data_IF_872924497472
#
_entry.id   IF_872924497472
#
_cell.length_a   1.000
_cell.length_b   1.000
_cell.length_c   1.000
_cell.angle_alpha   90.00
_cell.angle_beta   90.00
_cell.angle_gamma   90.00
#
_symmetry.space_group_name_H-M   'P 1'
#
loop_
_entity.id
_entity.type
_entity.pdbx_description
1 polymer ?
#
# COMPACT_ATOMS: atom_id res chain seq x y z
N UNK A 1 0.70 -36.65 12.27
CA UNK A 1 -0.09 -35.64 11.92
C UNK A 1 -0.12 -34.37 12.10
N UNK A 2 0.43 -33.39 11.64
CA UNK A 2 0.78 -32.28 11.78
C UNK A 2 0.07 -31.38 12.25
N UNK A 3 0.00 -30.99 13.31
CA UNK A 3 -0.80 -30.10 14.15
C UNK A 3 -0.74 -28.55 13.92
N UNK A 4 -0.67 -27.95 12.63
CA UNK A 4 -0.99 -26.60 11.71
C UNK A 4 -2.20 -26.53 12.01
N UNK A 5 -2.92 -25.29 12.84
CA UNK A 5 -4.12 -24.81 12.91
C UNK A 5 -3.89 -24.22 11.27
N UNK A 6 -4.31 -25.32 10.50
CA UNK A 6 -5.09 -24.71 8.72
C UNK A 6 -5.95 -24.22 9.15
N UNK A 7 -5.99 -22.87 9.36
CA UNK A 7 -7.31 -22.01 8.82
C UNK A 7 -7.98 -22.89 7.61
N UNK A 8 -8.61 -23.44 7.75
CA UNK A 8 -9.26 -24.34 6.55
C UNK A 8 -9.89 -23.66 5.54
N UNK A 9 -9.88 -22.12 5.44
CA UNK A 9 -10.52 -20.94 4.44
C UNK A 9 -9.38 -20.36 4.10
N UNK A 10 -8.72 -20.39 4.59
CA UNK A 10 -7.57 -19.97 3.41
C UNK A 10 -6.91 -20.17 2.37
N UNK A 11 -7.18 -19.94 1.23
CA UNK A 11 -6.18 -20.39 -0.05
C UNK A 11 -4.80 -20.47 0.33
N UNK A 12 -4.22 -21.22 -0.28
CA UNK A 12 -2.93 -21.69 0.00
C UNK A 12 -2.00 -20.67 -0.78
N UNK A 13 -1.10 -20.32 -0.06
CA UNK A 13 0.39 -19.49 0.04
C UNK A 13 0.52 -18.62 -1.22
N UNK A 14 -0.05 -19.13 -2.32
CA UNK A 14 0.07 -18.45 -3.61
C UNK A 14 -0.69 -18.31 -4.44
N UNK A 15 -2.08 -17.83 -3.84
CA UNK A 15 -3.20 -16.98 -4.50
C UNK A 15 -3.45 -15.32 -3.65
N UNK A 16 -3.89 -15.00 -4.54
CA UNK A 16 -4.39 -13.62 -4.18
C UNK A 16 -5.23 -13.59 -2.66
N UNK A 17 -5.35 -12.93 -1.64
CA UNK A 17 -6.20 -12.82 -0.66
C UNK A 17 -7.54 -11.97 -1.64
N UNK A 18 -8.18 -13.24 -2.01
CA UNK A 18 -10.05 -12.62 -2.27
C UNK A 18 -10.60 -12.23 -1.13
N UNK A 19 -11.61 -11.36 -1.42
CA UNK A 19 -13.09 -11.26 -0.44
C UNK A 19 -13.29 -12.22 -1.35
N UNK A 20 -13.75 -13.34 -0.16
CA UNK A 20 -14.65 -14.05 -0.10
C UNK A 20 -15.86 -13.71 -0.09
N UNK A 21 -17.43 -14.71 -0.34
CA UNK A 21 -18.98 -13.92 0.68
C UNK A 21 -18.47 -14.52 2.03
N UNK A 22 -17.52 -15.28 2.81
CA UNK A 22 -17.41 -15.69 4.53
C UNK A 22 -16.35 -14.71 4.67
N UNK A 23 -15.28 -13.99 4.32
CA UNK A 23 -14.27 -13.33 4.75
C UNK A 23 -13.71 -11.88 4.07
N UNK A 24 -13.57 -11.05 5.25
CA UNK A 24 -13.12 -9.28 4.37
C UNK A 24 -11.76 -9.50 4.81
N UNK A 25 -10.92 -9.21 3.89
CA UNK A 25 -9.20 -8.85 4.81
C UNK A 25 -9.27 -7.24 4.22
N UNK A 26 -8.55 -6.94 6.21
CA UNK A 26 -8.35 -5.40 6.33
C UNK A 26 -6.67 -5.77 5.83
N UNK A 27 -6.49 -4.54 4.94
CA UNK A 27 -5.41 -4.47 4.27
C UNK A 27 -4.43 -3.25 3.79
N UNK A 28 -5.25 -2.42 4.48
CA UNK A 28 -5.23 -0.72 4.05
C UNK A 28 -5.58 -0.24 5.34
N UNK A 29 -5.06 1.63 5.51
CA UNK A 29 -5.29 2.35 6.31
C UNK A 29 -7.14 2.79 6.18
N UNK A 30 -7.37 2.63 5.16
CA UNK A 30 -8.94 3.02 4.90
C UNK A 30 -9.76 2.18 5.28
N UNK A 31 -9.70 0.66 5.84
CA UNK A 31 -10.66 -0.05 5.63
C UNK A 31 -10.08 -0.70 7.03
N UNK A 32 -8.83 -0.44 7.58
CA UNK A 32 -8.75 -1.00 9.27
C UNK A 32 -9.51 -0.72 10.61
N UNK A 33 -9.65 0.87 10.40
CA UNK A 33 -11.16 1.03 11.53
C UNK A 33 -12.00 0.11 11.56
N UNK A 34 -12.64 -0.21 10.43
CA UNK A 34 -13.86 -1.60 10.69
C UNK A 34 -13.62 -2.33 11.15
N UNK A 35 -12.35 -3.34 11.50
CA UNK A 35 -11.94 -4.38 11.81
C UNK A 35 -12.51 -3.73 13.87
N UNK A 36 -11.57 -2.99 13.97
CA UNK A 36 -11.93 -2.37 15.40
C UNK A 36 -12.98 -2.04 15.53
N UNK A 37 -14.43 -1.25 14.41
CA UNK A 37 -16.10 -0.98 14.41
C UNK A 37 -16.33 -2.46 14.96
N UNK A 38 -16.24 -4.09 14.06
CA UNK A 38 -16.66 -5.22 14.18
C UNK A 38 -16.52 -5.62 15.69
N UNK A 39 -15.56 -5.43 15.93
CA UNK A 39 -15.48 -6.04 17.35
C UNK A 39 -15.83 -5.17 18.45
N UNK A 40 -16.32 -4.32 18.30
CA UNK A 40 -16.94 -3.12 19.18
C UNK A 40 -18.41 -3.32 19.23
N UNK A 41 -19.01 -4.04 17.46
CA UNK A 41 -20.18 -4.10 17.76
C UNK A 41 -21.02 -5.64 18.15
N UNK A 42 -19.56 -6.65 17.84
CA UNK A 42 -19.90 -7.89 18.65
C UNK A 42 -20.14 -7.75 19.70
N UNK A 43 -19.05 -7.11 20.56
CA UNK A 43 -19.22 -6.58 22.22
C UNK A 43 -20.59 -5.86 22.66
N UNK A 44 -21.31 -5.05 21.52
CA UNK A 44 -22.33 -4.44 22.37
C UNK A 44 -23.56 -5.68 22.05
N UNK A 45 -23.90 -6.39 21.35
CA UNK A 45 -24.58 -7.31 20.70
C UNK A 45 -24.90 -8.51 21.50
N UNK A 46 -23.36 -8.92 21.42
CA UNK A 46 -23.58 -10.15 22.33
C UNK A 46 -23.94 -10.08 24.10
N UNK A 47 -23.60 -8.44 24.77
CA UNK A 47 -24.17 -8.17 26.18
C UNK A 47 -25.93 -7.84 26.12
N UNK A 48 -26.06 -7.49 24.58
CA UNK A 48 -27.86 -7.50 24.62
C UNK A 48 -28.80 -8.60 24.34
N UNK A 49 -28.16 -9.99 23.68
CA UNK A 49 -28.66 -10.45 23.54
C UNK A 49 -28.11 -12.24 24.19
N UNK A 50 -27.71 -11.91 25.53
CA UNK A 50 -27.46 -13.39 26.02
C UNK A 50 -26.76 -13.99 25.65
N UNK A 51 -25.74 -13.63 24.72
CA UNK A 51 -25.21 -14.68 24.19
C UNK A 51 -25.68 -15.58 22.93
N UNK A 52 -26.99 -14.74 22.21
CA UNK A 52 -27.22 -15.10 20.92
C UNK A 52 -26.20 -14.89 19.55
N UNK A 53 -26.17 -15.78 18.66
CA UNK A 53 -24.70 -15.37 17.99
C UNK A 53 -25.38 -15.25 16.20
N UNK A 54 -26.35 -14.47 16.05
CA UNK A 54 -26.61 -14.32 14.74
C UNK A 54 -26.01 -12.80 14.56
N UNK A 55 -25.24 -12.07 13.92
CA UNK A 55 -24.41 -11.03 13.68
C UNK A 55 -24.78 -10.91 12.02
N UNK A 56 -25.31 -10.15 11.40
CA UNK A 56 -26.25 -9.49 10.46
C UNK A 56 -25.84 -7.86 10.40
N UNK A 57 -24.67 -7.25 10.34
CA UNK A 57 -24.43 -5.81 10.68
C UNK A 57 -23.27 -5.78 9.60
N UNK A 58 -22.76 -7.18 9.16
CA UNK A 58 -21.25 -6.71 8.21
C UNK A 58 -21.75 -6.20 7.05
N UNK A 59 -22.66 -6.13 6.09
CA UNK A 59 -23.11 -5.32 5.12
C UNK A 59 -22.71 -4.11 5.29
N UNK A 60 -23.66 -3.73 6.55
CA UNK A 60 -23.81 -1.99 6.85
C UNK A 60 -22.46 -1.43 7.02
N UNK A 61 -21.58 -2.55 7.45
CA UNK A 61 -20.03 -1.78 8.08
C UNK A 61 -19.05 -1.36 6.76
N UNK A 62 -19.04 -2.64 5.53
CA UNK A 62 -19.26 -2.63 4.30
C UNK A 62 -19.80 -1.29 3.77
N UNK A 63 -20.74 -1.17 3.53
CA UNK A 63 -21.69 -0.08 3.07
C UNK A 63 -21.37 1.42 3.66
N UNK A 64 -20.70 1.39 5.08
CA UNK A 64 -20.28 2.77 5.68
C UNK A 64 -19.09 2.91 5.09
N UNK A 65 -18.08 2.02 5.00
CA UNK A 65 -16.54 2.47 4.20
C UNK A 65 -16.76 2.70 2.85
N UNK A 66 -17.49 1.97 2.15
CA UNK A 66 -17.59 2.41 0.70
C UNK A 66 -18.53 3.59 0.32
N UNK A 67 -19.13 4.11 1.37
CA UNK A 67 -20.30 5.25 1.15
C UNK A 67 -18.70 6.59 1.86
N UNK A 68 -17.93 6.22 2.84
CA UNK A 68 -17.09 7.02 3.57
C UNK A 68 -16.00 7.59 2.39
N UNK A 69 -15.87 6.66 1.65
CA UNK A 69 -14.63 6.66 0.04
C UNK A 69 -15.21 6.59 -1.16
N UNK A 70 -16.33 6.45 -1.06
CA UNK A 70 -16.92 6.47 -2.76
C UNK A 70 -15.93 8.18 -3.68
N UNK A 71 -15.71 7.25 -4.44
CA UNK A 71 -14.58 7.99 -5.47
C UNK A 71 -15.19 9.29 -6.02
N UNK A 72 -16.86 9.27 -6.23
CA UNK A 72 -17.34 10.93 -6.59
C UNK A 72 -17.55 11.69 -5.57
N UNK A 73 -16.94 10.98 -3.95
CA UNK A 73 -17.45 12.14 -2.90
C UNK A 73 -16.47 13.17 -3.00
N UNK A 74 -15.32 13.11 -3.31
CA UNK A 74 -14.35 13.99 -3.36
C UNK A 74 -14.88 15.33 -4.80
N UNK A 75 -15.14 15.27 -5.84
CA UNK A 75 -15.80 16.20 -6.60
C UNK A 75 -17.22 16.52 -6.47
N UNK A 76 -17.96 15.99 -6.17
CA UNK A 76 -19.52 16.18 -5.68
C UNK A 76 -19.25 16.92 -3.85
N UNK A 77 -18.23 16.83 -3.19
CA UNK A 77 -17.81 17.55 -2.09
C UNK A 77 -19.31 17.29 -1.19
N UNK A 78 -19.06 15.98 -0.83
CA UNK A 78 -19.86 15.20 -0.30
C UNK A 78 -19.45 14.35 1.17
N UNK A 79 -20.37 13.49 2.12
CA UNK A 79 -20.01 12.68 2.89
C UNK A 79 -19.15 13.75 3.72
N UNK A 80 -18.62 12.68 4.77
CA UNK A 80 -17.69 13.67 6.20
C UNK A 80 -16.18 13.83 5.54
N UNK A 81 -15.54 12.67 5.32
CA UNK A 81 -14.32 12.11 4.83
C UNK A 81 -13.45 13.87 3.95
N UNK A 82 -14.04 13.52 2.20
CA UNK A 82 -12.96 14.26 1.36
C UNK A 82 -13.42 16.31 1.80
N UNK A 83 -14.96 16.23 2.11
CA UNK A 83 -14.84 17.40 2.81
C UNK A 83 -14.29 18.25 3.83
N UNK A 84 -13.71 17.19 4.73
CA UNK A 84 -13.31 17.64 5.79
C UNK A 84 -11.29 17.99 5.53
N UNK A 85 -10.83 16.74 4.91
CA UNK A 85 -9.66 16.96 3.76
C UNK A 85 -9.75 18.08 2.83
N UNK A 86 -10.57 18.42 2.18
CA UNK A 86 -10.57 19.73 1.41
C UNK A 86 -10.34 21.10 2.18
N UNK A 87 -11.35 20.96 3.66
CA UNK A 87 -11.46 22.26 4.32
C UNK A 87 -10.10 22.63 4.91
N UNK A 88 -9.42 21.56 5.48
CA UNK A 88 -8.11 21.75 6.14
C UNK A 88 -7.31 20.43 5.75
N UNK A 89 -6.53 20.46 4.89
CA UNK A 89 -5.90 19.04 4.57
C UNK A 89 -4.70 18.84 5.57
N UNK A 90 -4.12 20.17 6.29
CA UNK A 90 -2.74 20.31 7.06
C UNK A 90 -3.35 19.61 8.36
N UNK A 91 -4.44 19.27 8.64
CA UNK A 91 -5.20 18.60 9.71
C UNK A 91 -4.62 16.85 9.67
N UNK A 92 -5.05 16.58 8.61
CA UNK A 92 -5.18 15.27 8.05
C UNK A 92 -3.97 14.41 7.36
N UNK A 93 -3.30 15.21 6.51
CA UNK A 93 -1.57 15.04 5.94
C UNK A 93 -0.65 15.78 6.46
N UNK A 94 0.51 14.97 6.50
CA UNK A 94 1.69 14.75 6.90
C UNK A 94 2.41 16.15 6.17
N UNK A 95 2.66 17.01 5.98
CA UNK A 95 4.48 17.43 5.18
C UNK A 95 5.26 16.97 4.67
N UNK A 96 5.40 16.80 3.41
CA UNK A 96 6.81 16.07 3.15
C UNK A 96 8.00 16.25 3.95
N UNK A 97 8.64 15.40 4.41
CA UNK A 97 10.00 15.96 4.88
C UNK A 97 10.89 16.69 3.63
N UNK A 98 11.55 17.59 3.87
CA UNK A 98 12.64 18.18 3.09
C UNK A 98 13.62 17.43 2.54
N UNK A 99 14.59 16.41 3.57
CA UNK A 99 15.19 15.40 2.92
C UNK A 99 14.83 14.25 1.83
N UNK A 100 13.39 13.75 1.62
CA UNK A 100 12.63 13.30 0.84
C UNK A 100 12.50 14.38 -0.78
N UNK A 101 12.07 15.58 -0.09
CA UNK A 101 12.07 16.52 -1.80
C UNK A 101 13.45 16.35 -2.44
N UNK A 102 14.15 16.62 -1.57
CA UNK A 102 15.80 16.64 -2.26
C UNK A 102 16.14 14.98 -2.84
N UNK A 103 15.72 14.74 -2.64
CA UNK A 103 16.43 13.19 -3.02
C UNK A 103 15.32 12.89 -3.83
N UNK A 104 13.92 13.01 -4.41
CA UNK A 104 13.38 12.80 -5.85
C UNK A 104 13.48 13.71 -6.60
N UNK A 105 14.47 15.24 -6.12
CA UNK A 105 14.92 15.97 -7.14
C UNK A 105 16.41 15.38 -7.92
N UNK A 106 17.59 14.69 -6.71
CA UNK A 106 18.50 13.99 -6.78
C UNK A 106 18.41 12.92 -7.89
N UNK A 107 17.14 12.46 -7.72
CA UNK A 107 16.94 11.39 -8.48
C UNK A 107 16.86 11.62 -10.31
N UNK A 108 15.79 12.82 -10.28
CA UNK A 108 15.44 12.81 -11.33
C UNK A 108 17.08 13.89 -11.92
N UNK A 109 17.39 14.68 -11.21
CA UNK A 109 19.28 15.48 -11.79
C UNK A 109 19.96 14.24 -12.02
N UNK A 110 19.92 13.36 -11.16
CA UNK A 110 20.52 11.60 -12.25
C UNK A 110 20.03 11.13 -12.95
N UNK A 111 19.23 11.75 -13.96
CA UNK A 111 18.08 11.14 -15.28
C UNK A 111 17.29 10.16 -14.81
N UNK A 112 16.95 9.79 -13.54
CA UNK A 112 16.15 8.94 -13.23
C UNK A 112 14.68 9.21 -14.03
N UNK A 113 13.97 8.57 -14.29
CA UNK A 113 12.20 8.45 -15.10
C UNK A 113 11.63 8.44 -13.12
N UNK A 114 11.21 9.26 -13.27
CA UNK A 114 10.27 9.27 -11.67
C UNK A 114 8.55 9.21 -12.20
N UNK A 115 8.06 8.31 -11.51
CA UNK A 115 6.77 8.24 -11.49
C UNK A 115 6.19 8.12 -10.67
N UNK A 116 4.64 8.36 -11.26
CA UNK A 116 3.59 8.91 -9.63
C UNK A 116 2.62 7.68 -10.66
N UNK A 117 2.15 6.88 -9.85
CA UNK A 117 1.15 6.13 -9.48
C UNK A 117 0.06 5.73 -8.44
N UNK A 118 -1.27 6.42 -9.18
CA UNK A 118 -2.07 6.47 -8.22
C UNK A 118 -3.58 5.73 -8.54
N UNK A 119 -4.15 4.80 -7.47
CA UNK A 119 -5.43 5.17 -7.68
C UNK A 119 -6.76 6.01 -7.40
N UNK A 120 -6.00 7.44 -7.22
CA UNK A 120 -7.09 8.34 -6.74
C UNK A 120 -7.45 8.90 -7.75
N UNK A 121 -8.39 10.19 -8.32
CA UNK A 121 -8.89 11.13 -9.46
C UNK A 121 -8.02 11.91 -9.31
N UNK A 122 -7.45 12.70 -10.72
CA UNK A 122 -6.68 13.57 -10.53
C UNK A 122 -7.16 14.89 -9.26
N UNK A 123 -8.21 15.56 -9.87
CA UNK A 123 -8.48 16.34 -8.54
C UNK A 123 -7.70 15.89 -7.43
N UNK A 124 -8.10 14.73 -6.60
CA UNK A 124 -7.98 14.62 -5.56
C UNK A 124 -5.82 14.24 -5.35
N UNK A 125 -5.69 13.71 -6.27
CA UNK A 125 -4.63 13.29 -6.52
C UNK A 125 -3.48 14.82 -6.22
N UNK A 126 -4.10 16.09 -6.90
CA UNK A 126 -3.68 17.42 -7.00
C UNK A 126 -3.56 18.15 -5.89
N UNK A 127 -4.63 18.12 -4.96
CA UNK A 127 -4.73 18.62 -3.91
C UNK A 127 -4.01 18.13 -2.87
N UNK A 128 -3.57 16.55 -3.21
CA UNK A 128 -2.91 15.77 -1.94
C UNK A 128 -1.33 16.59 -2.36
N UNK A 129 -0.62 16.61 -3.28
CA UNK A 129 0.74 16.72 -3.87
C UNK A 129 0.92 18.50 -3.71
N UNK A 130 -0.29 19.16 -4.23
CA UNK A 130 0.02 20.61 -4.18
C UNK A 130 0.94 20.58 -2.80
N UNK A 131 -0.42 20.29 -1.96
CA UNK A 131 -0.04 20.35 -0.27
C UNK A 131 1.47 19.39 0.35
N UNK A 132 1.39 18.49 0.30
CA UNK A 132 2.42 17.81 0.77
C UNK A 132 3.77 18.09 -0.21
N UNK A 133 3.44 18.37 -1.46
CA UNK A 133 5.03 18.35 -2.02
C UNK A 133 5.33 19.96 -2.59
N UNK A 134 4.11 20.34 -3.05
CA UNK A 134 4.04 22.08 -3.19
C UNK A 134 3.28 21.91 -4.96
N UNK A 135 2.75 23.31 -5.14
CA UNK A 135 2.49 23.65 -6.30
C UNK A 135 3.10 22.88 -7.83
N UNK A 136 4.14 22.98 -7.59
CA UNK A 136 5.36 21.96 -9.05
C UNK A 136 5.90 21.06 -8.43
N UNK A 137 4.54 20.05 -7.94
CA UNK A 137 4.78 18.43 -7.80
C UNK A 137 4.92 18.30 -8.88
N UNK A 138 3.89 18.21 -9.81
CA UNK A 138 4.21 17.59 -11.08
C UNK A 138 5.32 18.14 -11.93
N UNK A 139 6.40 18.90 -11.20
CA UNK A 139 7.58 18.65 -12.47
C UNK A 139 8.79 17.87 -11.47
N UNK A 140 8.06 17.22 -10.75
CA UNK A 140 9.28 16.20 -10.09
C UNK A 140 8.61 14.58 -10.24
N UNK A 141 7.83 14.84 -11.49
CA UNK A 141 7.69 13.23 -12.04
C UNK A 141 7.40 13.53 -13.24
N UNK A 142 8.15 12.57 -14.19
CA UNK A 142 8.26 12.45 -15.40
C UNK A 142 6.82 12.17 -16.07
N UNK A 143 6.09 11.37 -15.42
CA UNK A 143 4.57 10.48 -15.46
C UNK A 143 4.08 10.31 -14.01
N UNK A 144 2.79 11.00 -14.12
CA UNK A 144 1.42 10.72 -13.31
C UNK A 144 0.50 9.83 -14.09
N UNK A 145 0.17 8.88 -13.34
CA UNK A 145 -0.97 8.03 -13.39
C UNK A 145 -1.86 8.27 -12.50
N UNK A 146 -3.22 8.91 -12.41
CA UNK A 146 -4.24 8.70 -11.71
C UNK A 146 -5.47 8.09 -12.29
N UNK A 147 -6.84 7.43 -11.24
CA UNK A 147 -7.26 6.49 -11.32
C UNK A 147 -6.70 5.15 -11.72
N UNK A 148 -5.46 5.07 -11.40
CA UNK A 148 -4.64 3.76 -11.82
C UNK A 148 -5.93 2.54 -11.72
N UNK A 149 -6.38 2.12 -10.69
CA UNK A 149 -7.52 1.11 -10.38
C UNK A 149 -6.50 -0.33 -10.18
N UNK A 150 -5.93 0.30 -9.47
CA UNK A 150 -4.63 -1.06 -9.03
C UNK A 150 -5.61 -2.09 -8.22
N UNK A 151 -5.62 -3.27 -8.46
CA UNK A 151 -4.10 -3.90 -8.96
C UNK A 151 -4.05 -3.98 -10.46
N UNK A 152 -5.23 -4.11 -10.86
CA UNK A 152 -5.79 -4.03 -12.37
C UNK A 152 -4.86 -3.31 -13.48
N UNK A 153 -4.10 -2.26 -13.05
CA UNK A 153 -3.40 -1.67 -13.46
C UNK A 153 -1.91 -2.65 -14.12
N UNK A 154 -1.72 -3.34 -13.64
CA UNK A 154 -0.29 -4.62 -13.83
C UNK A 154 -0.90 -5.64 -14.59
N UNK A 155 -2.05 -6.07 -14.20
CA UNK A 155 -2.90 -7.60 -14.08
C UNK A 155 -3.82 -7.21 -16.00
N UNK A 156 -3.90 -6.46 -16.29
CA UNK A 156 -5.14 -6.45 -17.48
C UNK A 156 -4.34 -5.74 -18.46
N UNK A 157 -4.48 -6.35 -19.20
CA UNK A 157 -3.97 -6.08 -20.74
C UNK A 157 -4.64 -4.61 -21.47
N UNK A 158 -3.74 -4.47 -21.90
CA UNK A 158 -4.16 -3.10 -23.19
C UNK A 158 -5.42 -2.67 -23.69
N UNK A 159 -6.44 -4.00 -24.06
CA UNK A 159 -7.29 -3.73 -24.68
C UNK A 159 -8.15 -3.26 -23.65
N UNK A 160 -7.88 -4.21 -22.44
CA UNK A 160 -9.11 -4.04 -21.23
C UNK A 160 -9.06 -2.29 -20.49
N UNK A 161 -7.80 -2.15 -20.77
CA UNK A 161 -7.03 -0.84 -20.00
C UNK A 161 -6.81 0.47 -20.57
N UNK A 162 -7.35 0.68 -21.48
CA UNK A 162 -6.01 1.88 -22.52
C UNK A 162 -6.10 3.22 -21.51
N UNK A 163 -4.95 4.17 -22.11
CA UNK A 163 -4.61 5.15 -20.85
C UNK A 163 -5.86 6.25 -21.29
N UNK A 164 -6.01 7.05 -20.86
CA UNK A 164 -6.56 8.60 -20.87
C UNK A 164 -6.14 9.59 -21.35
N UNK A 165 -6.00 10.36 -21.80
CA UNK A 165 -5.54 12.27 -21.34
C UNK A 165 -6.76 12.99 -20.33
N UNK A 166 -6.40 13.87 -19.96
CA UNK A 166 -6.58 14.78 -18.67
C UNK A 166 -7.10 16.01 -19.40
N UNK A 167 -8.15 16.59 -19.31
CA UNK A 167 -8.38 18.30 -19.19
C UNK A 167 -9.33 18.33 -18.24
N UNK A 168 -9.18 19.40 -17.17
CA UNK A 168 -9.25 20.11 -16.46
C UNK A 168 -9.70 19.16 -15.27
N UNK A 169 -8.91 17.78 -15.04
CA UNK A 169 -8.78 16.89 -14.36
C UNK A 169 -10.13 15.30 -14.69
N UNK A 170 -10.68 16.34 -15.67
CA UNK A 170 -11.61 14.98 -16.70
C UNK A 170 -11.30 14.30 -17.24
N UNK A 171 -11.11 12.85 -17.19
CA UNK A 171 -11.06 11.68 -18.33
C UNK A 171 -11.56 12.30 -19.75
N UNK A 172 -10.41 12.25 -20.68
CA UNK A 172 -10.75 12.63 -22.00
C UNK A 172 -10.85 11.15 -22.86
N UNK A 173 -10.11 11.22 -24.32
CA UNK A 173 -10.00 10.16 -25.12
C UNK A 173 -9.68 9.54 -24.64
N UNK A 174 -9.59 7.45 -24.60
CA UNK A 174 -8.69 6.80 -24.66
C UNK A 174 -7.45 6.91 -25.98
N UNK A 175 -6.65 6.34 -25.43
CA UNK A 175 -4.91 6.45 -25.68
C UNK A 175 -4.64 4.81 -26.17
N UNK A 176 -4.39 4.74 -27.56
CA UNK A 176 -3.87 3.62 -28.07
C UNK A 176 -2.47 3.25 -27.95
N UNK A 177 -1.90 4.42 -27.49
CA UNK A 177 -0.36 3.96 -27.29
C UNK A 177 -0.22 5.13 -26.36
N UNK A 178 1.03 5.04 -25.59
CA UNK A 178 1.50 5.84 -25.22
C UNK A 178 2.99 6.09 -25.40
N UNK A 179 3.24 7.03 -25.99
CA UNK A 179 4.66 7.92 -26.84
C UNK A 179 5.01 8.71 -26.36
N UNK A 180 5.23 9.91 -25.17
CA UNK A 180 5.31 10.76 -24.53
C UNK A 180 5.55 10.44 -22.99
N UNK A 181 6.08 11.55 -21.87
CA UNK A 181 5.59 11.90 -20.87
C UNK A 181 4.41 12.63 -20.96
N UNK A 182 3.87 12.38 -19.10
CA UNK A 182 3.07 13.15 -19.06
C UNK A 182 2.00 12.74 -17.66
N UNK A 183 0.80 13.50 -17.71
CA UNK A 183 -0.14 13.10 -16.78
C UNK A 183 -1.02 12.18 -17.45
N UNK A 184 -1.59 11.41 -17.01
CA UNK A 184 -2.47 9.80 -17.84
C UNK A 184 -3.56 9.86 -16.61
N UNK A 185 -4.77 9.01 -17.07
CA UNK A 185 -5.79 8.87 -16.44
C UNK A 185 -5.96 6.80 -16.76
N UNK A 186 -6.10 6.30 -15.74
CA UNK A 186 -6.20 4.81 -15.89
C UNK A 186 -4.89 3.76 -16.27
N UNK A 187 -5.01 3.64 -17.77
CA UNK A 187 -4.29 2.59 -18.35
C UNK A 187 -3.45 1.39 -17.60
N UNK A 188 -2.31 0.70 -18.38
CA UNK A 188 -1.82 -0.62 -17.54
C UNK A 188 -0.23 -0.59 -17.87
N UNK A 189 0.40 -1.53 -17.07
CA UNK A 189 2.05 -1.01 -17.07
C UNK A 189 2.64 -1.91 -18.24
N UNK A 190 1.86 -2.37 -19.04
CA UNK A 190 2.86 -2.90 -20.64
C UNK A 190 3.16 -1.39 -21.68
N UNK A 191 1.84 -0.82 -21.99
CA UNK A 191 2.19 -0.05 -22.53
C UNK A 191 2.68 1.38 -21.71
N UNK A 192 2.86 1.49 -20.24
CA UNK A 192 3.89 2.32 -19.56
C UNK A 192 5.10 1.71 -19.72
N UNK A 193 5.06 0.47 -19.74
CA UNK A 193 6.81 -0.40 -20.11
C UNK A 193 7.57 0.15 -21.32
N UNK A 194 6.66 0.18 -22.92
CA UNK A 194 7.06 0.35 -23.55
C UNK A 194 7.37 2.08 -24.06
N UNK A 195 6.97 3.31 -22.60
CA UNK A 195 6.95 3.93 -23.44
C UNK A 195 8.42 4.40 -22.47
N UNK A 196 8.56 3.89 -20.91
CA UNK A 196 9.76 3.64 -20.52
C UNK A 196 11.53 2.72 -21.08
N UNK A 197 10.79 2.27 -22.09
CA UNK A 197 12.38 1.96 -23.09
C UNK A 197 12.58 2.84 -24.24
N UNK A 198 11.44 3.53 -24.81
CA UNK A 198 12.00 4.76 -25.52
C UNK A 198 12.08 5.67 -24.91
N UNK A 199 11.77 5.96 -23.34
CA UNK A 199 12.50 7.61 -22.80
C UNK A 199 13.81 7.18 -22.27
N UNK A 200 14.61 5.68 -21.86
CA UNK A 200 15.64 5.51 -21.47
C UNK A 200 16.53 4.34 -22.45
N UNK A 201 15.96 4.83 -23.58
CA UNK A 201 16.40 3.91 -24.92
C UNK A 201 17.01 2.53 -24.68
N UNK A 202 16.86 2.03 -23.46
CA UNK A 202 17.07 0.31 -23.05
C UNK A 202 15.73 -0.84 -23.59
N UNK A 203 16.22 -1.96 -23.81
CA UNK A 203 15.58 -2.89 -24.08
C UNK A 203 14.71 -3.33 -23.31
N UNK A 204 15.47 -3.19 -21.96
CA UNK A 204 14.83 -3.38 -21.03
C UNK A 204 15.15 -2.65 -19.45
N UNK A 205 14.04 -1.53 -19.24
CA UNK A 205 14.11 -0.80 -18.56
C UNK A 205 14.07 -2.03 -16.97
N UNK A 206 15.20 -1.07 -15.85
CA UNK A 206 14.52 -1.64 -14.69
C UNK A 206 13.19 -0.51 -14.03
N UNK A 207 12.86 -1.19 -12.94
CA UNK A 207 11.56 -0.22 -12.40
C UNK A 207 11.60 -0.47 -11.16
N UNK A 208 12.01 0.51 -9.94
CA UNK A 208 11.93 -0.01 -8.30
C UNK A 208 10.27 0.88 -8.20
N UNK A 209 9.89 0.11 -7.73
CA UNK A 209 8.39 0.79 -7.64
C UNK A 209 7.88 0.59 -6.17
N UNK A 210 7.85 1.73 -5.35
CA UNK A 210 7.46 1.79 -3.88
C UNK A 210 6.19 2.06 -3.81
N UNK A 211 5.15 1.33 -2.76
CA UNK A 211 3.89 1.24 -2.40
C UNK A 211 3.89 0.78 -0.74
N UNK A 212 2.42 0.86 -0.47
CA UNK A 212 2.41 0.78 0.80
C UNK A 212 1.08 -0.76 0.93
N UNK A 213 0.17 -0.69 0.10
CA UNK A 213 -0.37 -1.88 0.21
C UNK A 213 0.43 -2.84 -0.66
N UNK A 214 0.02 -4.66 0.22
CA UNK A 214 0.80 -5.83 -0.37
C UNK A 214 -0.03 -6.56 -1.37
N UNK A 215 -1.48 -6.10 -1.42
CA UNK A 215 -2.29 -6.72 -2.50
C UNK A 215 -2.46 -5.62 -3.93
N UNK A 216 -2.69 -4.31 -3.79
CA UNK A 216 -2.74 -3.40 -4.81
C UNK A 216 -1.20 -2.80 -5.60
N UNK A 217 -0.26 -2.85 -4.50
CA UNK A 217 0.90 -2.75 -5.15
C UNK A 217 2.11 -3.63 -5.40
N UNK A 218 2.34 -4.13 -3.99
CA UNK A 218 3.45 -5.30 -3.97
C UNK A 218 4.09 -6.50 -4.67
N UNK A 219 2.78 -7.19 -4.31
CA UNK A 219 2.32 -8.23 -5.08
C UNK A 219 2.12 -8.25 -6.64
N UNK A 220 1.27 -7.08 -7.31
CA UNK A 220 1.01 -7.07 -8.57
C UNK A 220 1.87 -6.31 -8.99
N UNK A 221 2.94 -5.66 -8.47
CA UNK A 221 4.01 -4.97 -9.58
C UNK A 221 5.09 -6.12 -9.79
N UNK A 222 5.03 -6.73 -8.65
CA UNK A 222 6.22 -7.74 -8.34
C UNK A 222 6.05 -9.12 -9.28
N UNK A 223 4.74 -9.68 -9.67
CA UNK A 223 4.34 -10.56 -10.07
C UNK A 223 3.61 -10.87 -11.38
N UNK A 224 3.57 -9.82 -11.98
CA UNK A 224 2.62 -9.10 -13.05
C UNK A 224 3.96 -8.50 -14.04
N UNK A 225 4.39 -7.57 -13.85
CA UNK A 225 5.51 -6.38 -14.10
C UNK A 225 6.82 -6.69 -13.60
N UNK A 226 7.06 -8.06 -13.10
CA UNK A 226 8.65 -8.39 -12.37
C UNK A 226 9.48 -6.88 -12.09
N UNK A 227 8.95 -6.27 -11.68
CA UNK A 227 9.19 -5.18 -10.91
C UNK A 227 10.03 -5.23 -9.53
N UNK A 228 11.49 -4.34 -9.39
CA UNK A 228 11.60 -4.37 -7.79
C UNK A 228 10.85 -4.01 -7.20
N UNK A 229 10.74 -4.16 -6.13
CA UNK A 229 9.61 -3.36 -4.93
C UNK A 229 10.13 -3.03 -3.63
N UNK A 230 9.63 -1.88 -3.16
CA UNK A 230 9.79 -1.38 -1.92
C UNK A 230 8.76 -1.08 -1.26
N UNK A 231 8.04 -2.01 0.02
CA UNK A 231 7.37 -1.71 0.86
C UNK A 231 7.00 -0.79 1.52
N UNK A 232 6.50 0.37 1.75
CA UNK A 232 6.47 1.38 2.79
C UNK A 232 5.47 1.06 3.99
N UNK A 233 6.19 0.13 5.25
CA UNK A 233 5.45 -0.64 6.36
C UNK A 233 5.80 0.53 7.42
N UNK A 234 4.99 1.01 8.05
CA UNK A 234 4.90 1.83 9.04
C UNK A 234 5.04 1.39 10.93
N UNK A 235 4.60 -0.06 10.91
CA UNK A 235 4.71 -1.11 11.80
C UNK A 235 6.22 -1.69 11.69
N UNK A 236 7.51 -1.65 10.72
CA UNK A 236 8.83 -1.20 11.06
C UNK A 236 9.08 0.07 11.85
N UNK A 237 7.91 0.83 12.14
CA UNK A 237 8.86 2.39 12.91
C UNK A 237 8.79 1.83 14.35
N UNK A 238 10.01 1.31 14.99
CA UNK A 238 10.17 0.82 16.47
C UNK A 238 9.76 2.30 17.21
N UNK A 239 9.54 2.38 18.74
CA UNK A 239 9.23 2.97 19.56
C UNK A 239 10.13 3.97 19.58
N UNK A 240 10.29 5.20 18.56
CA UNK A 240 11.27 6.00 18.75
C UNK A 240 10.84 6.98 19.70
N UNK A 241 10.38 7.11 20.74
CA UNK A 241 10.51 7.83 22.09
C UNK A 241 11.61 7.96 23.01
N UNK A 242 12.64 6.44 22.56
CA UNK A 242 13.88 6.68 23.01
C UNK A 242 15.00 7.33 22.14
N UNK A 243 15.80 7.82 22.36
CA UNK A 243 17.20 8.68 21.69
C UNK A 243 17.44 8.37 20.60
N UNK A 244 18.29 8.47 19.60
CA UNK A 244 18.69 7.96 18.47
C UNK A 244 20.32 7.60 19.41
N UNK A 245 20.03 6.45 19.32
CA UNK A 245 21.78 5.89 19.44
C UNK A 245 22.65 5.89 18.09
N UNK A 246 23.25 7.26 17.85
CA UNK A 246 24.36 6.64 16.99
C UNK A 246 25.39 6.19 16.78
N UNK A 247 24.68 5.04 15.66
CA UNK A 247 26.02 3.92 15.11
C UNK A 247 26.40 4.74 13.98
N UNK A 248 28.06 4.86 13.81
CA UNK A 248 28.23 4.92 12.81
C UNK A 248 28.01 3.46 11.62
N UNK A 249 28.59 4.33 10.47
CA UNK A 249 28.32 3.39 9.52
C UNK A 249 29.74 2.33 9.56
N UNK A 250 29.80 1.05 10.16
CA UNK A 250 31.09 0.03 9.99
C UNK A 250 31.25 -0.30 8.50
N UNK A 251 32.24 0.43 7.85
CA UNK A 251 32.71 -0.23 6.57
C UNK A 251 32.68 -2.01 6.54
N UNK A 252 32.75 -2.63 5.45
CA UNK A 252 32.77 -3.75 4.65
C UNK A 252 33.92 -4.45 5.47
N UNK A 253 33.01 -5.57 5.77
CA UNK A 253 33.51 -7.15 5.61
C UNK A 253 32.86 -8.26 5.88
N UNK A 254 32.82 -9.23 4.54
CA UNK A 254 32.62 -10.49 4.76
C UNK A 254 31.77 -11.20 5.57
N UNK A 255 31.33 -12.06 5.31
CA UNK A 255 30.00 -13.12 5.85
C UNK A 255 28.89 -12.56 6.37
N UNK A 256 27.52 -12.45 5.65
CA UNK A 256 26.23 -12.63 6.40
C UNK A 256 25.92 -13.93 7.15
N UNK A 257 26.46 -13.76 8.22
CA UNK A 257 25.62 -14.57 9.60
C UNK A 257 24.78 -14.11 9.35
N UNK A 258 23.31 -14.85 9.16
CA UNK A 258 21.91 -13.66 9.60
C UNK A 258 21.73 -13.39 11.29
N UNK A 259 21.17 -12.20 11.20
CA UNK A 259 21.39 -11.96 12.20
C UNK A 259 19.82 -12.29 13.06
N UNK A 260 20.45 -12.83 13.75
CA UNK A 260 19.65 -13.63 15.23
C UNK A 260 18.65 -12.39 15.83
N UNK A 261 17.89 -11.90 15.06
CA UNK A 261 16.68 -11.33 14.76
C UNK A 261 16.06 -11.02 15.88
N UNK A 262 16.47 -10.28 17.10
CA UNK A 262 16.11 -9.22 18.15
C UNK A 262 14.70 -9.04 17.59
N UNK A 263 13.24 -9.40 17.98
CA UNK A 263 12.06 -8.97 17.58
C UNK A 263 11.52 -7.51 17.39
N UNK A 264 12.00 -7.27 16.15
CA UNK A 264 11.65 -5.74 15.62
C UNK A 264 10.22 -5.60 15.79
N UNK A 265 10.14 -4.91 16.58
CA UNK A 265 8.62 -3.59 16.96
C UNK A 265 7.65 -3.56 17.33
N UNK A 266 7.02 -3.00 17.56
CA UNK A 266 5.52 -2.59 18.96
C UNK A 266 4.88 -3.93 18.55
N UNK A 267 4.50 -4.51 19.69
CA UNK A 267 3.60 -5.37 19.96
C UNK A 267 2.59 -4.57 20.28
N UNK A 268 0.79 -5.04 19.61
CA UNK A 268 0.08 -4.84 19.99
C UNK A 268 -0.34 -5.26 21.19
N UNK A 269 -0.75 -5.07 22.32
CA UNK A 269 -1.47 -5.86 22.97
C UNK A 269 -2.60 -6.49 23.33
N UNK A 270 -3.65 -6.03 22.23
CA UNK A 270 -4.52 -5.94 22.10
C UNK A 270 -4.34 -7.94 21.06
N UNK A 271 -3.98 -7.32 19.53
CA UNK A 271 -4.21 -8.06 17.96
C UNK A 271 -2.57 -8.58 18.38
N UNK A 272 -1.67 -8.48 19.16
CA UNK A 272 -0.26 -9.68 19.35
C UNK A 272 0.36 -8.71 17.91
N UNK A 273 1.57 -9.17 17.50
CA UNK A 273 2.45 -8.74 16.41
C UNK A 273 1.96 -8.70 15.02
N UNK A 274 2.60 -7.62 14.06
CA UNK A 274 1.82 -7.66 12.68
C UNK A 274 3.02 -9.07 11.82
N UNK A 275 4.11 -9.47 12.70
CA UNK A 275 4.66 -10.07 11.91
C UNK A 275 5.16 -11.40 12.49
N UNK A 276 4.96 -11.89 13.67
CA UNK A 276 4.56 -13.03 14.33
C UNK A 276 3.90 -13.14 15.22
N UNK A 277 3.42 -14.36 15.65
CA UNK A 277 2.34 -15.39 16.32
C UNK A 277 2.68 -16.26 16.96
N UNK A 278 2.40 -16.71 17.89
CA UNK A 278 2.45 -17.73 19.34
C UNK A 278 1.34 -19.10 19.17
N UNK A 279 1.79 -19.98 18.79
CA UNK A 279 0.84 -20.90 18.66
C UNK A 279 1.64 -21.87 19.48
N UNK A 280 0.44 -22.15 20.51
CA UNK A 280 0.67 -22.93 21.66
C UNK A 280 0.61 -24.52 21.39
N UNK A 281 1.42 -25.75 21.71
CA UNK A 281 1.57 -26.29 21.29
C UNK A 281 0.29 -27.59 22.11
N UNK A 282 0.27 -28.42 21.78
CA UNK A 282 -0.94 -29.51 22.85
C UNK A 282 0.37 -30.35 23.61
N UNK A 283 -0.09 -29.93 24.84
CA UNK A 283 0.45 -30.88 26.03
C UNK A 283 2.29 -30.65 25.85
N UNK A 284 2.46 -29.59 26.66
CA UNK A 284 3.93 -29.30 27.47
C UNK A 284 5.22 -28.91 26.45
N UNK A 285 4.93 -28.56 25.59
CA UNK A 285 5.79 -27.91 24.09
C UNK A 285 5.52 -26.13 24.24
N UNK A 286 6.97 -25.97 24.44
CA UNK A 286 7.22 -24.34 24.31
C UNK A 286 6.70 -23.52 23.25
N UNK A 287 5.94 -22.59 23.06
CA UNK A 287 5.00 -22.33 22.61
C UNK A 287 6.20 -22.17 21.18
N UNK A 288 5.35 -22.12 20.00
CA UNK A 288 6.09 -21.98 18.58
C UNK A 288 6.27 -20.87 18.07
N UNK A 289 6.65 -19.86 17.95
CA UNK A 289 6.49 -18.77 16.87
C UNK A 289 6.04 -19.12 15.72
N UNK A 290 5.62 -18.66 14.73
CA UNK A 290 5.32 -18.38 13.49
C UNK A 290 5.36 -17.70 13.14
N UNK A 291 5.60 -17.34 11.59
CA UNK A 291 5.42 -16.09 10.47
C UNK A 291 3.82 -16.03 10.31
N UNK A 292 3.29 -14.88 10.48
CA UNK A 292 2.31 -14.61 10.31
C UNK A 292 2.05 -14.31 9.13
N UNK A 293 0.91 -14.28 7.93
CA UNK A 293 0.79 -14.74 6.94
C UNK A 293 1.28 -12.92 6.46
N UNK A 294 0.94 -11.72 6.47
CA UNK A 294 1.76 -10.46 6.40
C UNK A 294 3.02 -11.06 6.24
N UNK A 295 3.91 -11.21 7.13
CA UNK A 295 5.45 -11.81 7.22
C UNK A 295 5.30 -12.57 6.02
N UNK A 296 4.74 -13.62 5.76
CA UNK A 296 5.46 -14.17 4.46
C UNK A 296 5.26 -13.82 3.73
N UNK A 297 4.37 -12.97 3.09
CA UNK A 297 4.13 -12.28 1.80
C UNK A 297 5.06 -11.07 1.84
N UNK A 298 5.37 -10.32 3.00
CA UNK A 298 6.69 -9.48 2.30
C UNK A 298 8.14 -10.00 2.39
N UNK A 299 8.20 -11.00 2.91
CA UNK A 299 9.55 -11.77 2.57
C UNK A 299 9.17 -12.55 0.95
N UNK A 300 7.91 -12.61 0.33
CA UNK A 300 8.21 -13.26 -1.09
C UNK A 300 7.66 -12.26 -2.05
N UNK A 301 7.32 -11.50 -1.71
CA UNK A 301 7.09 -9.87 -2.64
C UNK A 301 7.89 -8.53 -2.80
N UNK A 302 8.51 -8.70 -1.77
CA UNK A 302 8.86 -7.28 -0.91
C UNK A 302 10.28 -7.47 -1.51
N UNK A 303 10.91 -6.36 -2.12
CA UNK A 303 12.71 -6.48 -2.26
C UNK A 303 13.60 -5.94 -1.13
N UNK A 304 12.41 -4.95 -0.70
CA UNK A 304 12.78 -4.30 0.49
C UNK A 304 11.81 -3.93 1.54
N UNK A 305 11.57 -3.29 3.20
CA UNK A 305 10.18 -2.76 3.48
C UNK A 305 11.31 -1.80 4.25
N UNK A 306 10.51 -0.90 4.08
CA UNK A 306 11.05 0.77 5.13
C UNK A 306 9.60 1.15 5.38
N UNK A 307 10.01 1.48 6.97
CA UNK A 307 9.29 2.49 7.79
C UNK A 307 8.56 3.72 7.05
N UNK A 308 9.38 4.32 6.05
CA UNK A 308 8.92 5.62 5.27
C UNK A 308 9.95 5.91 4.40
N UNK A 309 9.50 6.44 2.89
CA UNK A 309 10.42 6.61 2.12
C UNK A 309 11.47 7.65 2.44
N UNK A 310 11.43 8.62 3.76
CA UNK A 310 12.51 9.28 4.42
C UNK A 310 13.89 8.32 5.02
N UNK A 311 13.28 7.18 5.53
CA UNK A 311 14.30 6.23 6.30
C UNK A 311 15.86 6.28 4.81
N UNK A 312 15.60 6.26 3.64
CA UNK A 312 16.19 5.74 2.60
C UNK A 312 16.18 7.07 1.70
N UNK A 313 15.97 7.94 1.90
CA UNK A 313 15.90 9.46 1.39
C UNK A 313 17.51 10.20 1.91
#
# INVERSE_FOLDING_TARGET
GDGRKEWKHFISDTGMASRSGKYYFYDNYFDLPGALLCARVVDSLTKQNNGQKTFDFWKDVVAAIQHNYKVSAFKENCGIYFPEVKRDPGRYLYSCPESVKKWLQQLKNAGKILLLITSSHSDYCRLLCEHILGNDFADLFDIVITNALKPGFFSHSPSQRPFRTLENDEEQEALPSLDKPGWYSQGNAAHLYELLKKMTGKPEPKVVYFGDSMHSDIFPARHYSNWETVLILEELRGDRDGKPEESEPLEKKGKYEGPKAKPLYTLSKTWGSFFIDSVSGLENTEDSLVYTWSCKRISTYSTIAIPSIEAIA
#
